data_IF_146820619688
#
_entry.id   IF_146820619688
#
_cell.length_a   1.000
_cell.length_b   1.000
_cell.length_c   1.000
_cell.angle_alpha   90.00
_cell.angle_beta   90.00
_cell.angle_gamma   90.00
#
_symmetry.space_group_name_H-M   'P 1'
#
loop_
_entity.id
_entity.type
_entity.pdbx_description
1 polymer ?
#
# COMPACT_ATOMS: atom_id res chain seq x y z
N UNK A 1 -15.16 0.79 4.20
CA UNK A 1 -15.14 0.51 2.30
C UNK A 1 -14.03 -0.78 2.55
N UNK A 2 -14.53 -2.06 1.71
CA UNK A 2 -14.05 -2.92 2.00
C UNK A 2 -13.05 -3.41 0.34
N UNK A 3 -12.17 -4.11 0.23
CA UNK A 3 -11.48 -4.71 -1.22
C UNK A 3 -11.32 -6.62 -0.70
N UNK A 4 -12.16 -7.04 -2.06
CA UNK A 4 -12.31 -8.33 -2.19
C UNK A 4 -11.21 -8.85 -3.38
N UNK A 5 -10.86 -10.23 -2.72
CA UNK A 5 -10.36 -11.07 -3.53
C UNK A 5 -11.18 -12.32 -4.06
N UNK A 6 -11.46 -12.13 -5.16
CA UNK A 6 -12.67 -13.75 -5.44
C UNK A 6 -12.92 -13.15 -7.21
N UNK A 7 -13.43 -14.37 -7.40
CA UNK A 7 -14.13 -14.18 -9.53
C UNK A 7 -15.66 -13.91 -9.17
N UNK A 8 -16.22 -14.08 -8.08
CA UNK A 8 -17.94 -13.14 -8.03
C UNK A 8 -17.98 -12.04 -8.29
N UNK A 9 -17.50 -11.02 -8.01
CA UNK A 9 -16.93 -9.65 -8.09
C UNK A 9 -16.64 -9.00 -9.07
N UNK A 10 -16.67 -8.15 -10.06
CA UNK A 10 -15.94 -7.33 -10.84
C UNK A 10 -14.67 -6.70 -9.84
N UNK A 11 -13.71 -6.65 -10.53
CA UNK A 11 -12.22 -6.26 -9.13
C UNK A 11 -13.14 -4.93 -9.08
N UNK A 12 -12.98 -4.36 -7.52
CA UNK A 12 -13.08 -3.34 -7.24
C UNK A 12 -14.41 -2.76 -6.48
N UNK A 13 -15.03 -4.07 -6.89
CA UNK A 13 -16.95 -3.80 -6.42
C UNK A 13 -16.34 -3.49 -4.62
N UNK A 14 -17.33 -2.53 -4.32
CA UNK A 14 -17.72 -1.97 -3.28
C UNK A 14 -18.91 -3.15 -2.37
N UNK A 15 -18.33 -3.63 -1.66
CA UNK A 15 -19.55 -4.06 -0.62
C UNK A 15 -19.47 -3.43 0.73
N UNK A 16 -20.65 -3.98 1.53
CA UNK A 16 -21.37 -3.21 2.32
C UNK A 16 -20.39 -3.55 3.41
N UNK A 17 -20.49 -2.36 4.57
CA UNK A 17 -19.85 -1.84 5.68
C UNK A 17 -20.23 -3.84 6.78
N UNK A 18 -21.33 -4.42 6.60
CA UNK A 18 -21.41 -5.39 7.37
C UNK A 18 -20.98 -6.80 6.90
N UNK A 19 -19.83 -6.86 5.96
CA UNK A 19 -19.08 -7.90 5.28
C UNK A 19 -18.06 -8.06 6.64
N UNK A 20 -18.45 -8.89 7.30
CA UNK A 20 -17.43 -9.57 8.33
C UNK A 20 -15.97 -10.32 7.27
N UNK A 21 -14.56 -10.25 7.68
CA UNK A 21 -13.95 -10.71 7.16
C UNK A 21 -13.28 -12.09 6.60
N UNK A 22 -14.86 -12.89 6.94
CA UNK A 22 -15.21 -14.01 6.07
C UNK A 22 -16.59 -14.20 5.17
N UNK A 23 -16.04 -13.78 4.09
CA UNK A 23 -17.15 -14.03 3.22
C UNK A 23 -17.25 -15.45 2.51
N UNK A 24 -17.95 -16.64 3.29
CA UNK A 24 -18.13 -17.94 2.47
C UNK A 24 -17.11 -18.93 1.87
N UNK A 25 -17.11 -19.93 1.74
CA UNK A 25 -15.79 -20.50 1.37
C UNK A 25 -15.21 -20.29 -0.14
N UNK A 26 -14.21 -19.89 -0.02
CA UNK A 26 -13.44 -19.44 -1.52
C UNK A 26 -13.47 -17.74 -1.53
N UNK A 27 -14.15 -17.01 -0.45
CA UNK A 27 -13.99 -15.79 -0.55
C UNK A 27 -13.11 -14.84 0.49
N UNK A 28 -12.41 -14.08 0.26
CA UNK A 28 -11.50 -13.84 0.83
C UNK A 28 -11.20 -11.89 0.45
N UNK A 29 -11.65 -11.14 1.99
CA UNK A 29 -11.43 -9.63 2.18
C UNK A 29 -9.75 -9.47 2.22
N UNK A 30 -9.09 -8.53 1.26
CA UNK A 30 -7.59 -8.54 1.17
C UNK A 30 -7.63 -7.15 2.19
N UNK A 31 -8.41 -5.94 1.94
CA UNK A 31 -8.60 -5.20 3.18
C UNK A 31 -9.46 -4.65 3.87
N UNK A 32 -9.82 -3.57 4.46
CA UNK A 32 -11.30 -2.88 4.81
C UNK A 32 -10.35 -1.60 5.22
N UNK A 33 -10.88 -0.12 4.51
CA UNK A 33 -10.78 0.54 4.59
C UNK A 33 -12.09 1.49 5.59
N UNK A 34 -11.71 2.52 6.92
CA UNK A 34 -12.83 2.97 7.15
C UNK A 34 -12.21 4.06 8.00
N UNK A 35 -12.95 4.88 9.11
CA UNK A 35 -12.08 6.03 9.51
C UNK A 35 -12.07 5.07 11.59
N UNK A 36 -11.19 5.50 11.87
CA UNK A 36 -11.06 5.24 13.15
C UNK A 36 -11.67 6.35 14.53
N UNK A 37 -11.82 6.00 15.80
CA UNK A 37 -12.38 6.76 16.57
C UNK A 37 -11.76 8.23 16.52
N UNK A 38 -11.13 8.54 16.10
CA UNK A 38 -10.34 10.03 15.67
C UNK A 38 -10.45 10.33 13.90
N UNK A 39 -11.79 10.09 13.44
CA UNK A 39 -11.81 10.37 11.87
C UNK A 39 -10.38 10.21 11.03
N UNK A 40 -9.81 9.30 11.85
CA UNK A 40 -8.18 9.22 10.71
C UNK A 40 -8.62 7.78 10.01
N UNK A 41 -7.79 8.18 8.48
CA UNK A 41 -8.51 6.86 7.79
C UNK A 41 -7.35 5.68 8.49
N UNK A 42 -8.33 4.60 8.48
CA UNK A 42 -7.30 3.30 9.11
C UNK A 42 -7.67 2.32 8.26
N UNK A 43 -6.69 1.52 7.46
CA UNK A 43 -6.76 0.34 6.64
C UNK A 43 -6.18 -1.02 6.94
N UNK A 44 -7.23 -1.94 7.22
CA UNK A 44 -7.19 -2.81 8.02
C UNK A 44 -6.45 -4.13 6.97
N UNK A 45 -5.45 -4.21 6.83
CA UNK A 45 -5.34 -5.56 5.97
C UNK A 45 -5.52 -7.05 6.40
N UNK A 46 -5.99 -7.85 5.63
CA UNK A 46 -6.48 -9.05 7.07
C UNK A 46 -4.99 -10.04 6.41
N UNK A 47 -4.90 -10.80 7.81
CA UNK A 47 -3.71 -11.64 7.99
C UNK A 47 -3.46 -12.72 7.49
N UNK A 48 -4.15 -13.07 6.95
CA UNK A 48 -3.63 -14.61 5.70
C UNK A 48 -3.21 -14.10 4.82
N UNK A 49 -3.20 -12.91 4.28
CA UNK A 49 -2.45 -12.17 3.49
C UNK A 49 -1.25 -11.94 3.47
N UNK A 50 -1.07 -11.28 4.75
CA UNK A 50 0.35 -10.62 5.14
C UNK A 50 0.92 -11.44 6.45
N UNK A 51 0.56 -12.36 6.83
CA UNK A 51 0.94 -13.34 7.94
C UNK A 51 2.94 -13.00 7.98
N UNK A 52 2.93 -12.68 9.53
CA UNK A 52 4.66 -12.21 9.67
C UNK A 52 4.78 -10.90 9.23
N UNK A 53 3.92 -10.15 9.00
CA UNK A 53 3.75 -8.81 8.61
C UNK A 53 3.54 -8.21 10.26
N UNK A 54 4.76 -6.77 10.70
CA UNK A 54 4.56 -6.66 11.86
C UNK A 54 2.91 -5.21 11.55
N UNK A 55 2.77 -4.79 12.94
CA UNK A 55 1.78 -3.64 12.60
C UNK A 55 2.11 -2.65 12.09
N UNK A 56 1.53 -1.93 11.65
CA UNK A 56 2.20 -1.07 10.27
C UNK A 56 1.28 0.51 10.71
N UNK A 57 1.40 1.64 11.31
CA UNK A 57 1.27 3.12 10.50
C UNK A 57 2.34 3.77 9.74
N UNK A 58 0.97 4.67 8.99
CA UNK A 58 1.28 5.34 7.91
C UNK A 58 1.11 6.67 7.94
N UNK A 59 1.76 7.24 7.14
CA UNK A 59 2.40 9.01 7.08
C UNK A 59 1.81 9.16 5.36
N UNK A 60 0.82 9.82 5.51
CA UNK A 60 0.16 10.18 3.55
C UNK A 60 0.78 11.48 3.40
N UNK A 61 1.43 11.47 2.37
CA UNK A 61 2.53 12.82 1.68
C UNK A 61 1.98 12.97 0.01
N UNK A 62 1.21 14.23 0.23
CA UNK A 62 0.76 14.07 -1.14
C UNK A 62 1.89 15.05 -2.22
N UNK A 63 2.29 14.33 -3.17
CA UNK A 63 3.38 15.04 -4.09
C UNK A 63 2.91 15.76 -5.52
N UNK A 64 3.26 16.61 -6.20
CA UNK A 64 3.27 16.58 -7.95
C UNK A 64 4.41 16.66 -8.44
N UNK A 65 4.92 15.71 -9.25
CA UNK A 65 5.77 15.69 -9.88
C UNK A 65 5.37 15.85 -11.71
N UNK A 66 5.76 16.74 -12.19
CA UNK A 66 5.59 16.82 -13.92
C UNK A 66 4.14 17.03 -14.19
N UNK A 67 3.44 17.32 -13.37
CA UNK A 67 2.18 17.76 -13.30
C UNK A 67 1.12 16.05 -13.22
N UNK A 68 1.78 15.34 -12.36
CA UNK A 68 0.55 14.42 -12.09
C UNK A 68 0.82 14.20 -10.39
N UNK A 69 -0.38 13.60 -9.97
CA UNK A 69 -0.84 13.71 -8.49
C UNK A 69 -0.04 12.73 -7.94
N UNK A 70 0.55 12.28 -7.23
CA UNK A 70 1.14 11.26 -6.69
C UNK A 70 0.91 10.76 -5.12
N UNK A 71 0.80 10.22 -4.41
CA UNK A 71 0.11 9.40 -3.17
C UNK A 71 1.59 8.60 -2.89
N UNK A 72 2.20 9.21 -1.41
CA UNK A 72 3.36 8.38 -0.58
C UNK A 72 2.45 7.75 0.24
N UNK A 73 2.45 6.75 0.84
CA UNK A 73 2.66 6.02 1.86
C UNK A 73 3.77 5.46 2.63
N UNK A 74 4.53 6.35 3.96
CA UNK A 74 5.42 5.95 4.42
C UNK A 74 5.24 4.64 6.02
N UNK A 75 5.73 4.21 5.61
CA UNK A 75 5.29 2.89 7.05
C UNK A 75 6.38 2.77 7.97
N UNK A 76 5.56 2.74 9.20
CA UNK A 76 6.51 2.96 10.46
C UNK A 76 6.04 1.90 11.20
N UNK A 77 6.86 0.98 11.79
CA UNK A 77 7.26 -0.18 12.55
C UNK A 77 7.38 -0.02 14.24
N UNK A 78 5.61 1.25 15.03
CA UNK A 78 5.97 1.38 16.37
C UNK A 78 4.87 1.33 16.79
N UNK A 79 4.99 1.60 18.20
CA UNK A 79 3.65 1.41 18.85
C UNK A 79 2.89 2.66 19.20
N UNK A 80 3.48 3.61 18.56
CA UNK A 80 2.38 4.97 18.61
C UNK A 80 0.77 4.95 17.86
N UNK A 81 1.26 4.41 16.95
CA UNK A 81 -0.42 4.41 16.74
C UNK A 81 -0.39 2.82 15.96
N UNK A 82 -2.12 2.75 16.00
CA UNK A 82 -2.74 1.33 15.98
C UNK A 82 -2.22 0.88 14.56
N UNK A 83 -2.30 -0.21 14.14
CA UNK A 83 -2.36 -0.61 13.06
C UNK A 83 -3.11 -0.54 11.56
N UNK A 84 -2.57 -0.31 10.72
CA UNK A 84 -3.20 0.33 9.31
C UNK A 84 -4.31 1.76 9.57
N UNK A 85 -3.51 2.58 10.60
CA UNK A 85 -3.84 3.77 10.76
C UNK A 85 -3.10 4.65 9.67
N UNK A 86 -3.48 5.77 9.05
CA UNK A 86 -2.98 6.97 8.09
C UNK A 86 -3.38 7.97 8.94
N UNK A 87 -2.19 9.03 8.83
CA UNK A 87 -2.28 10.46 9.33
C UNK A 87 -1.74 11.21 8.11
N UNK A 88 -1.72 12.42 8.26
CA UNK A 88 -1.28 13.38 7.38
C UNK A 88 -0.05 13.91 7.20
N UNK A 89 0.91 14.53 6.69
CA UNK A 89 2.53 14.79 6.61
C UNK A 89 2.27 15.64 8.08
N UNK A 90 1.30 16.26 8.30
CA UNK A 90 1.18 17.73 9.15
C UNK A 90 1.41 17.15 10.63
N UNK A 91 0.56 16.47 10.78
CA UNK A 91 0.46 15.44 12.05
C UNK A 91 1.47 14.80 12.64
N UNK A 92 2.18 13.85 11.55
CA UNK A 92 3.39 13.33 11.76
C UNK A 92 4.11 14.56 12.46
N UNK A 93 4.74 15.66 11.93
CA UNK A 93 5.81 16.54 12.40
C UNK A 93 5.36 16.57 14.24
N UNK A 94 3.85 16.38 14.38
CA UNK A 94 4.13 16.60 16.25
C UNK A 94 4.07 15.21 17.05
N UNK A 95 4.78 13.93 16.09
CA UNK A 95 4.73 12.74 16.43
C UNK A 95 6.30 12.65 17.48
N UNK A 96 6.56 12.02 18.62
CA UNK A 96 8.15 11.57 18.88
C UNK A 96 8.57 10.63 18.12
N UNK A 97 8.28 10.37 16.49
CA UNK A 97 9.15 9.42 15.97
C UNK A 97 10.03 10.24 14.79
N UNK A 98 11.09 9.78 14.35
CA UNK A 98 12.12 10.41 13.57
C UNK A 98 11.74 9.66 12.18
N UNK A 99 12.10 10.20 11.06
CA UNK A 99 11.47 9.50 10.20
C UNK A 99 12.80 8.93 9.30
N UNK A 100 13.31 8.77 9.98
CA UNK A 100 14.75 7.59 9.35
C UNK A 100 14.35 6.37 10.83
N UNK A 101 13.10 6.17 11.48
CA UNK A 101 12.47 5.27 11.61
C UNK A 101 11.09 4.69 10.54
N UNK A 102 11.27 5.18 9.42
CA UNK A 102 10.58 4.58 8.32
C UNK A 102 10.87 3.27 8.22
N UNK A 103 10.11 2.30 7.92
CA UNK A 103 10.39 1.17 7.63
C UNK A 103 10.02 0.36 6.09
N UNK A 104 9.50 0.95 5.73
CA UNK A 104 9.10 1.57 3.86
C UNK A 104 8.20 1.96 3.52
N UNK A 105 8.05 2.49 2.00
CA UNK A 105 6.97 3.23 1.54
C UNK A 105 6.39 2.41 0.14
N UNK A 106 5.14 3.28 -0.43
CA UNK A 106 4.77 2.98 -1.61
C UNK A 106 4.12 4.64 -2.26
N UNK A 107 4.85 4.29 -3.47
CA UNK A 107 4.23 5.95 -4.46
C UNK A 107 3.41 5.49 -5.26
N UNK A 108 2.43 6.45 -5.68
CA UNK A 108 1.23 5.72 -6.83
C UNK A 108 0.94 6.78 -7.23
N UNK A 109 0.37 7.34 -8.40
CA UNK A 109 -0.37 8.17 -9.02
C UNK A 109 -1.59 8.09 -8.19
N UNK A 110 -2.82 8.79 -8.32
CA UNK A 110 -3.83 8.98 -7.83
C UNK A 110 -4.82 8.93 -9.11
N UNK A 111 -4.81 9.37 -10.39
CA UNK A 111 -5.05 9.34 -11.41
C UNK A 111 -5.77 7.87 -12.01
N UNK A 112 -4.70 7.12 -12.42
CA UNK A 112 -4.99 5.62 -12.58
C UNK A 112 -4.20 4.37 -11.85
N UNK A 113 -3.96 5.00 -10.40
CA UNK A 113 -3.33 4.30 -9.55
C UNK A 113 -2.16 3.52 -9.77
N UNK A 114 -1.41 3.68 -10.94
CA UNK A 114 -0.14 3.43 -11.35
C UNK A 114 0.98 3.58 -10.01
N UNK A 115 1.11 2.14 -9.40
CA UNK A 115 2.13 2.15 -8.57
C UNK A 115 4.05 2.85 -9.51
N UNK A 116 4.45 3.92 -9.09
CA UNK A 116 5.68 3.87 -8.85
C UNK A 116 6.97 3.69 -8.40
N UNK A 117 6.90 3.40 -7.34
CA UNK A 117 7.63 3.32 -6.59
C UNK A 117 7.16 2.11 -5.34
N UNK A 118 8.10 1.08 -5.08
CA UNK A 118 8.05 0.42 -3.67
C UNK A 118 9.51 0.36 -2.72
N UNK A 119 9.50 0.24 -1.63
CA UNK A 119 10.86 0.34 -0.22
C UNK A 119 10.49 0.05 0.52
N UNK A 120 11.14 -1.03 0.91
CA UNK A 120 11.69 -1.93 2.36
C UNK A 120 12.90 -1.22 2.31
N UNK A 121 13.15 -0.76 3.78
CA UNK A 121 14.02 -0.49 4.53
C UNK A 121 15.11 -2.50 4.28
N UNK A 122 16.11 -2.18 4.31
CA UNK A 122 16.99 -3.67 3.93
C UNK A 122 16.91 -4.54 5.14
N UNK A 123 16.74 -4.32 6.56
CA UNK A 123 16.92 -4.61 7.22
C UNK A 123 15.14 -5.23 8.06
N UNK A 124 14.23 -4.62 7.56
CA UNK A 124 12.79 -5.22 7.64
C UNK A 124 12.40 -5.90 6.69
N UNK A 125 13.43 -6.44 5.26
CA UNK A 125 12.85 -7.05 4.07
C UNK A 125 12.20 -8.58 4.53
N UNK A 126 11.60 -9.09 3.72
CA UNK A 126 11.15 -10.52 4.25
C UNK A 126 10.08 -10.75 5.26
N UNK A 127 9.71 -9.49 5.59
CA UNK A 127 8.32 -9.69 6.63
C UNK A 127 7.05 -9.29 6.16
N UNK A 128 6.76 -9.28 4.83
CA UNK A 128 5.71 -9.29 4.30
C UNK A 128 5.47 -7.48 4.38
N UNK A 129 6.16 -6.78 4.72
CA UNK A 129 6.04 -5.31 4.84
C UNK A 129 5.68 -4.75 3.29
N UNK A 130 6.08 -5.31 2.26
CA UNK A 130 6.11 -4.42 0.84
C UNK A 130 4.23 -5.15 0.28
N UNK A 131 3.93 -6.50 0.77
CA UNK A 131 2.32 -6.62 0.23
C UNK A 131 1.45 -5.83 1.11
N UNK A 132 1.69 -5.36 2.76
CA UNK A 132 0.81 -4.57 3.28
C UNK A 132 0.86 -3.51 2.95
N UNK A 133 1.90 -2.71 2.30
CA UNK A 133 1.79 -1.69 1.73
C UNK A 133 1.00 -1.36 0.90
N UNK A 134 1.67 -2.25 -0.21
CA UNK A 134 0.13 -2.00 -1.97
C UNK A 134 -1.31 -2.49 -1.00
N UNK A 135 -1.71 -3.42 -0.26
CA UNK A 135 -3.05 -3.73 0.17
C UNK A 135 -3.54 -2.41 0.93
N UNK A 136 -2.56 -1.30 1.58
CA UNK A 136 -2.87 -0.63 2.80
C UNK A 136 -2.89 0.69 1.72
N UNK A 137 -2.37 1.07 0.20
CA UNK A 137 -2.49 1.77 -0.69
C UNK A 137 -3.39 1.39 -1.35
N UNK A 138 -3.40 0.42 -1.99
CA UNK A 138 -4.99 0.05 -1.79
C UNK A 138 -6.36 0.83 -1.40
N UNK A 139 -6.23 -0.08 -0.31
CA UNK A 139 -7.38 0.36 0.61
C UNK A 139 -7.59 1.67 1.15
N UNK A 140 -6.86 2.55 1.19
CA UNK A 140 -6.49 4.08 1.27
C UNK A 140 -6.91 4.74 0.15
N UNK A 141 -6.42 4.32 -1.38
CA UNK A 141 -6.90 5.27 -2.82
C UNK A 141 -8.13 4.73 -3.04
N UNK A 142 -8.85 3.73 -2.34
CA UNK A 142 -10.41 3.61 -2.72
C UNK A 142 -11.05 4.55 -1.86
N UNK A 143 -10.76 4.70 -0.15
CA UNK A 143 -11.58 4.98 0.61
C UNK A 143 -11.38 7.24 0.45
N UNK A 144 -10.35 7.10 -0.47
CA UNK A 144 -10.04 8.57 -1.01
C UNK A 144 -11.15 9.00 -2.10
N UNK A 145 -11.53 7.70 -2.30
CA UNK A 145 -12.51 7.57 -3.83
C UNK A 145 -11.82 7.84 -5.00
N UNK A 146 -10.92 7.78 -5.40
CA UNK A 146 -9.56 8.03 -6.19
C UNK A 146 -10.17 6.87 -7.73
N UNK A 147 -9.89 7.52 -8.86
CA UNK A 147 -10.38 6.18 -9.25
C UNK A 147 -9.28 5.13 -9.93
N UNK A 148 -9.50 4.41 -10.46
CA UNK A 148 -8.86 2.72 -10.91
C UNK A 148 -8.25 1.94 -9.90
N UNK A 149 -6.60 0.91 -9.76
CA UNK A 149 -6.49 0.09 -9.41
C UNK A 149 -5.39 0.19 -9.29
N UNK A 150 -4.74 -0.09 -8.37
CA UNK A 150 -3.46 -0.62 -7.81
C UNK A 150 -2.78 -1.83 -8.94
N UNK A 151 -1.87 -1.23 -9.88
CA UNK A 151 -1.55 -1.76 -10.49
C UNK A 151 0.32 -1.52 -10.83
N UNK A 152 1.11 -1.88 -11.77
CA UNK A 152 2.58 -2.11 -11.94
C UNK A 152 2.90 -2.26 -13.45
N UNK A 153 3.65 -1.24 -13.85
CA UNK A 153 4.32 -1.60 -15.41
C UNK A 153 5.53 -2.84 -15.06
N UNK A 154 6.02 -3.13 -16.49
CA UNK A 154 6.78 -3.95 -16.71
C UNK A 154 8.05 -3.90 -16.56
N UNK A 155 8.59 -2.50 -15.35
CA UNK A 155 10.26 -1.93 -15.52
C UNK A 155 10.00 -2.39 -14.08
N UNK A 156 11.02 -3.72 -13.28
CA UNK A 156 10.96 -4.05 -12.11
C UNK A 156 12.29 -4.40 -11.67
N UNK A 157 12.55 -4.11 -10.46
CA UNK A 157 14.50 -4.77 -9.95
C UNK A 157 13.63 -6.29 -9.42
N UNK A 158 14.96 -7.38 -9.21
CA UNK A 158 14.88 -8.42 -9.02
C UNK A 158 14.16 -8.53 -7.59
N UNK A 159 14.53 -7.52 -7.20
CA UNK A 159 13.75 -7.27 -5.73
C UNK A 159 12.17 -6.91 -5.73
N UNK A 160 12.20 -5.95 -6.35
CA UNK A 160 10.69 -6.24 -6.79
C UNK A 160 9.90 -7.25 -7.42
N UNK A 161 10.37 -8.08 -8.22
CA UNK A 161 9.80 -9.69 -8.88
C UNK A 161 9.29 -10.20 -7.48
N UNK A 162 10.22 -10.31 -6.80
CA UNK A 162 9.19 -11.20 -5.25
C UNK A 162 8.07 -10.30 -5.09
N UNK A 163 7.59 -9.36 -5.18
CA UNK A 163 6.53 -8.27 -4.80
C UNK A 163 5.74 -8.42 -5.60
N UNK A 164 6.03 -8.94 -7.10
CA UNK A 164 4.77 -9.64 -8.40
C UNK A 164 4.32 -10.62 -7.66
N UNK A 165 4.28 -11.60 -7.04
CA UNK A 165 3.41 -12.25 -6.53
C UNK A 165 2.16 -12.07 -5.14
N UNK A 166 2.55 -11.08 -5.00
CA UNK A 166 2.05 -10.26 -3.55
C UNK A 166 0.48 -9.48 -4.36
N UNK A 167 1.04 -8.71 -6.24
CA UNK A 167 0.15 -8.25 -6.71
C UNK A 167 -0.46 -9.18 -7.74
N UNK A 168 0.29 -10.83 -7.54
CA UNK A 168 -0.61 -11.28 -8.94
C UNK A 168 -1.81 -11.69 -8.36
N UNK A 169 -2.15 -11.81 -7.35
CA UNK A 169 -3.22 -12.82 -7.32
C UNK A 169 -4.88 -11.82 -7.62
N UNK A 170 -4.24 -10.45 -8.58
CA UNK A 170 -5.29 -9.70 -9.38
C UNK A 170 -4.44 -9.50 -10.77
N UNK A 171 -4.23 -10.86 -11.13
CA UNK A 171 -3.54 -11.15 -12.63
C UNK A 171 -3.95 -9.75 -14.05
N UNK A 172 -4.98 -9.02 -13.78
CA UNK A 172 -4.93 -7.94 -14.76
C UNK A 172 -4.48 -6.43 -14.74
N UNK A 173 -4.00 -6.47 -13.37
CA UNK A 173 -3.35 -5.38 -12.77
C UNK A 173 -1.68 -5.76 -12.65
N UNK A 174 -0.99 -6.44 -13.49
CA UNK A 174 0.59 -6.52 -13.48
C UNK A 174 0.70 -6.56 -15.10
N UNK A 175 1.14 -5.49 -15.59
CA UNK A 175 2.00 -5.50 -17.00
C UNK A 175 2.58 -6.55 -17.44
N UNK A 176 2.85 -6.88 -18.51
CA UNK A 176 4.00 -8.22 -18.64
C UNK A 176 5.36 -7.24 -18.49
N UNK A 177 6.78 -8.13 -18.10
CA UNK A 177 7.81 -7.58 -17.73
C UNK A 177 8.23 -6.59 -19.14
N UNK A 178 8.86 -5.71 -19.00
CA UNK A 178 9.39 -4.93 -20.21
C UNK A 178 10.83 -4.31 -20.19
N UNK A 179 11.56 -4.15 -18.84
CA UNK A 179 12.78 -4.25 -18.79
C UNK A 179 12.91 -3.88 -17.24
N UNK A 180 13.99 -4.31 -16.56
CA UNK A 180 15.32 -4.24 -15.54
C UNK A 180 14.75 -2.38 -14.79
N UNK A 181 14.50 -1.96 -13.75
CA UNK A 181 14.63 -0.84 -12.90
C UNK A 181 15.44 -0.37 -12.50
N UNK A 182 15.90 0.62 -13.21
CA UNK A 182 17.25 1.20 -12.36
C UNK A 182 16.68 1.58 -10.93
N UNK A 183 17.95 1.35 -9.64
CA UNK A 183 17.32 1.56 -7.76
C UNK A 183 17.48 3.43 -7.97
N UNK A 184 16.36 3.95 -7.43
CA UNK A 184 16.80 5.38 -6.69
C UNK A 184 16.72 5.60 -5.59
N UNK A 185 17.71 6.24 -4.68
CA UNK A 185 17.70 6.90 -3.47
C UNK A 185 16.16 7.20 -3.08
N UNK A 186 15.21 6.77 -2.23
CA UNK A 186 13.62 7.24 -2.33
C UNK A 186 13.71 8.86 -1.33
N UNK A 187 14.92 9.39 -0.20
CA UNK A 187 14.91 10.34 0.65
C UNK A 187 15.90 11.65 -0.55
N UNK A 188 16.51 10.80 -1.55
CA UNK A 188 17.03 12.27 -2.46
C UNK A 188 16.68 12.42 -4.08
N UNK A 189 15.94 11.25 -4.26
CA UNK A 189 15.35 10.89 -5.66
C UNK A 189 17.03 10.34 -6.84
N UNK A 190 17.72 10.48 -6.38
CA UNK A 190 19.37 10.39 -7.28
C UNK A 190 19.46 8.89 -7.07
N UNK A 191 19.81 8.09 -8.15
CA UNK A 191 20.32 6.82 -8.60
C UNK A 191 21.28 6.54 -7.42
N UNK A 192 20.53 5.23 -6.98
CA UNK A 192 21.38 4.20 -5.66
C UNK A 192 22.77 3.76 -6.36
N UNK A 193 23.88 4.08 -5.90
CA UNK A 193 25.14 3.42 -5.96
C UNK A 193 25.20 1.71 -5.83
#
# INVERSE_FOLDING_TARGET
MSLYLGDQFPDGTVVGPDATLSVGPGQRIACRADLDDQRRTQVIVSSWDVSGAPDLWFVDVPSVEKGSHSRTLTAFDTADLADGTVISNSAFFTMPVASEQQVGAVKWRTEDAFIEQIYVAPEHRRRNIARKLVYTAAGFHRHQGWPGFMHVGGLRTEAAEQIVDAIVRLPSRVAPPSERAVIYDPLTGELAP
#
